data_IF_610586147181
#
_entry.id   IF_610586147181
#
_cell.length_a   1.000
_cell.length_b   1.000
_cell.length_c   1.000
_cell.angle_alpha   90.00
_cell.angle_beta   90.00
_cell.angle_gamma   90.00
#
_symmetry.space_group_name_H-M   'P 1'
#
loop_
_entity.id
_entity.type
_entity.pdbx_description
1 polymer ?
#
# COMPACT_ATOMS: atom_id res chain seq x y z
N UNK A 1 17.12 -1.58 -12.53
CA UNK A 1 16.30 -1.24 -13.27
C UNK A 1 16.27 0.76 -13.20
N UNK A 2 16.11 1.43 -14.11
CA UNK A 2 16.26 2.52 -14.26
C UNK A 2 14.80 3.35 -13.30
N UNK A 3 13.51 2.49 -14.11
CA UNK A 3 12.24 2.52 -13.99
C UNK A 3 12.12 1.91 -12.63
N UNK A 4 11.38 2.68 -11.41
CA UNK A 4 11.15 2.67 -10.32
C UNK A 4 9.67 1.95 -10.48
N UNK A 5 8.83 2.18 -11.05
CA UNK A 5 7.81 1.18 -10.95
C UNK A 5 7.57 0.03 -11.80
N UNK A 6 8.78 -0.62 -11.98
CA UNK A 6 8.99 -2.11 -12.50
C UNK A 6 10.13 -2.88 -10.98
N UNK A 7 10.18 -2.24 -10.02
CA UNK A 7 10.77 -2.91 -9.09
C UNK A 7 10.34 -4.11 -8.36
N UNK A 8 9.11 -3.60 -8.11
CA UNK A 8 8.46 -5.34 -7.82
C UNK A 8 8.24 -6.30 -9.08
N UNK A 9 8.45 -6.25 -10.82
CA UNK A 9 7.47 -6.72 -11.62
C UNK A 9 8.53 -8.21 -11.56
N UNK A 10 7.58 -9.13 -11.26
CA UNK A 10 7.75 -10.15 -11.41
C UNK A 10 8.20 -10.29 -13.17
N UNK A 11 7.38 -10.10 -14.15
CA UNK A 11 7.31 -10.22 -15.46
C UNK A 11 9.03 -9.57 -15.87
N UNK A 12 9.74 -8.62 -15.04
CA UNK A 12 10.67 -8.12 -15.35
C UNK A 12 11.82 -8.21 -15.04
N UNK A 13 11.48 -9.34 -13.39
CA UNK A 13 13.18 -9.51 -13.05
C UNK A 13 12.58 -11.12 -12.74
N UNK A 14 11.33 -11.86 -12.75
CA UNK A 14 11.22 -13.47 -12.25
C UNK A 14 10.56 -12.83 -10.80
N UNK A 15 9.80 -14.03 -10.55
CA UNK A 15 9.44 -14.17 -8.63
C UNK A 15 10.87 -13.83 -8.22
N UNK A 16 10.54 -13.08 -6.53
CA UNK A 16 11.44 -12.73 -5.47
C UNK A 16 12.05 -13.88 -5.39
N UNK A 17 13.17 -14.41 -4.72
CA UNK A 17 14.11 -15.58 -4.37
C UNK A 17 13.32 -15.53 -3.01
N UNK A 18 12.78 -15.05 -2.70
CA UNK A 18 11.98 -15.36 -1.21
C UNK A 18 10.74 -16.16 -1.25
N UNK A 19 10.12 -17.27 -0.42
CA UNK A 19 9.48 -18.09 -0.45
C UNK A 19 8.23 -17.67 -0.87
N UNK A 20 7.60 -18.04 -1.75
CA UNK A 20 6.11 -17.48 -2.54
C UNK A 20 5.05 -17.94 -2.17
N UNK A 21 4.63 -17.60 -1.37
CA UNK A 21 2.91 -18.39 -1.17
C UNK A 21 1.82 -18.57 -1.95
N UNK A 22 1.45 -19.63 -2.33
CA UNK A 22 0.47 -19.73 -3.85
C UNK A 22 -0.82 -20.35 -3.01
N UNK A 23 -1.93 -19.30 -3.34
CA UNK A 23 -3.02 -20.14 -2.89
C UNK A 23 -4.38 -19.77 -4.05
N UNK A 24 -5.14 -21.00 -3.70
CA UNK A 24 -6.33 -20.36 -4.76
C UNK A 24 -7.36 -19.08 -4.45
N UNK A 25 -7.91 -18.78 -5.15
CA UNK A 25 -9.14 -17.53 -4.73
C UNK A 25 -9.86 -18.33 -3.82
N UNK A 26 -10.03 -17.69 -2.47
CA UNK A 26 -11.07 -17.83 -1.24
C UNK A 26 -10.23 -19.37 -0.70
N UNK A 27 -9.37 -19.74 -0.67
CA UNK A 27 -8.59 -20.34 0.39
C UNK A 27 -8.36 -19.45 1.84
N UNK A 28 -8.71 -20.07 2.92
CA UNK A 28 -8.22 -19.40 3.95
C UNK A 28 -6.80 -19.41 4.24
N UNK A 29 -6.29 -17.90 5.02
CA UNK A 29 -5.03 -18.24 4.58
C UNK A 29 -4.45 -17.71 6.40
N UNK A 30 -3.86 -18.13 7.23
CA UNK A 30 -3.09 -18.11 8.20
C UNK A 30 -2.13 -17.42 8.23
N UNK A 31 -1.64 -16.14 9.07
CA UNK A 31 0.18 -15.56 8.82
C UNK A 31 0.36 -15.99 10.25
N UNK A 32 0.71 -17.01 10.57
CA UNK A 32 1.65 -17.28 12.28
C UNK A 32 2.74 -16.22 12.18
N UNK A 33 2.72 -15.56 12.96
CA UNK A 33 3.67 -14.45 13.15
C UNK A 33 4.11 -14.61 14.66
N UNK A 34 5.50 -14.72 14.63
CA UNK A 34 6.28 -14.48 15.94
C UNK A 34 7.49 -13.95 16.06
N UNK A 35 7.75 -12.63 17.31
CA UNK A 35 8.87 -12.27 16.98
C UNK A 35 9.81 -12.53 18.17
N UNK A 36 10.80 -13.17 18.01
CA UNK A 36 11.64 -13.72 19.51
C UNK A 36 12.55 -12.95 20.00
N UNK A 37 13.03 -11.81 19.58
CA UNK A 37 14.01 -11.22 19.70
C UNK A 37 14.30 -9.84 18.82
N UNK A 38 14.59 -8.82 19.59
CA UNK A 38 13.92 -7.68 18.93
C UNK A 38 14.91 -6.02 19.37
N UNK A 39 15.62 -5.85 18.24
CA UNK A 39 16.59 -4.67 18.35
C UNK A 39 15.50 -3.27 17.48
N UNK A 40 15.27 -3.67 16.47
CA UNK A 40 14.05 -3.03 15.83
C UNK A 40 12.70 -3.47 15.55
N UNK A 41 11.67 -2.38 15.37
CA UNK A 41 10.50 -2.47 15.07
C UNK A 41 9.89 -2.86 14.31
N UNK A 42 9.17 -3.67 14.21
CA UNK A 42 8.41 -4.69 12.89
C UNK A 42 7.13 -4.06 12.66
N UNK A 43 6.28 -4.27 11.67
CA UNK A 43 4.81 -4.00 10.70
C UNK A 43 5.10 -5.06 10.08
N UNK A 44 4.14 -5.91 10.08
CA UNK A 44 3.86 -6.68 9.00
C UNK A 44 2.26 -6.42 8.47
N UNK A 45 2.65 -6.06 7.02
CA UNK A 45 1.40 -5.88 6.09
C UNK A 45 1.09 -6.99 5.11
N UNK A 46 0.11 -7.30 4.81
CA UNK A 46 -0.08 -7.44 3.29
C UNK A 46 -0.97 -6.76 2.90
N UNK A 47 -0.91 -6.28 1.26
CA UNK A 47 -1.82 -5.78 0.45
C UNK A 47 -3.05 -6.04 -0.08
N UNK A 48 -3.93 -5.28 0.05
CA UNK A 48 -5.32 -5.52 -0.26
C UNK A 48 -6.44 -6.66 0.84
N UNK A 49 -5.44 -7.05 1.71
CA UNK A 49 -6.10 -7.91 2.61
C UNK A 49 -6.05 -7.29 4.26
N UNK A 50 -7.08 -7.43 5.19
CA UNK A 50 -6.62 -7.13 6.38
C UNK A 50 -7.25 -8.41 7.39
N UNK A 51 -6.84 -8.01 8.56
CA UNK A 51 -6.93 -8.90 9.98
C UNK A 51 -7.92 -8.50 10.99
N UNK A 52 -8.20 -9.47 11.48
CA UNK A 52 -8.16 -9.01 13.03
C UNK A 52 -7.27 -9.26 14.18
N UNK A 53 -6.71 -8.73 14.80
CA UNK A 53 -5.41 -8.88 15.51
C UNK A 53 -5.98 -9.89 16.59
N UNK A 54 -7.10 -9.64 17.61
CA UNK A 54 -8.20 -10.73 18.00
C UNK A 54 -9.12 -11.33 16.98
N UNK A 55 -8.74 -12.47 16.66
CA UNK A 55 -9.01 -13.23 15.33
C UNK A 55 -10.72 -13.90 16.02
N UNK A 56 -10.75 -13.96 17.04
CA UNK A 56 -12.02 -14.57 17.49
C UNK A 56 -13.07 -13.79 18.25
N UNK A 57 -12.73 -12.42 18.65
CA UNK A 57 -13.55 -11.43 18.88
C UNK A 57 -13.93 -10.95 17.73
N UNK A 58 -15.53 -10.59 17.61
CA UNK A 58 -16.28 -10.34 16.09
C UNK A 58 -16.23 -8.72 16.07
N UNK A 59 -15.89 -7.97 16.93
CA UNK A 59 -15.60 -6.56 17.26
C UNK A 59 -14.58 -6.15 17.29
N UNK A 60 -13.09 -6.96 17.43
CA UNK A 60 -11.80 -6.48 17.26
C UNK A 60 -11.84 -5.53 15.94
N UNK A 61 -11.28 -4.94 15.76
CA UNK A 61 -10.68 -4.18 14.51
C UNK A 61 -10.28 -4.97 13.63
N UNK A 62 -10.75 -4.48 11.73
CA UNK A 62 -9.82 -5.20 11.01
C UNK A 62 -8.60 -3.80 10.81
N UNK A 63 -7.68 -4.19 10.52
CA UNK A 63 -6.18 -3.50 9.86
C UNK A 63 -5.54 -4.43 8.97
N UNK A 64 -4.73 -3.72 8.43
CA UNK A 64 -3.68 -4.25 7.44
C UNK A 64 -2.30 -4.11 7.58
N UNK A 65 -2.25 -3.49 8.97
CA UNK A 65 -0.73 -3.13 9.34
C UNK A 65 -1.02 -3.65 11.26
N UNK A 66 0.31 -4.23 11.11
CA UNK A 66 -0.04 -4.60 12.55
C UNK A 66 1.92 -4.92 12.90
N UNK A 67 1.91 -3.40 14.20
CA UNK A 67 3.18 -3.35 14.78
C UNK A 67 3.70 -4.92 15.41
N UNK A 68 4.67 -5.00 15.58
CA UNK A 68 4.91 -6.72 16.32
C UNK A 68 5.71 -6.35 17.55
N UNK A 69 5.56 -6.82 18.58
CA UNK A 69 6.87 -6.13 19.81
C UNK A 69 7.44 -7.29 19.95
N UNK A 70 8.57 -7.40 20.96
CA UNK A 70 9.47 -8.61 21.13
C UNK A 70 8.43 -9.62 22.22
N UNK A 71 8.36 -11.04 21.57
CA UNK A 71 8.07 -12.12 22.14
C UNK A 71 6.31 -11.81 22.23
N UNK A 72 5.99 -11.12 20.98
CA UNK A 72 4.72 -10.47 20.83
C UNK A 72 3.86 -11.95 19.85
N UNK A 73 3.07 -12.48 19.85
CA UNK A 73 2.81 -13.57 18.30
C UNK A 73 1.45 -13.53 18.17
N UNK A 74 1.20 -13.43 16.48
CA UNK A 74 -0.10 -13.20 16.09
C UNK A 74 -0.93 -14.05 14.89
N UNK A 75 -2.04 -15.01 15.10
CA UNK A 75 -2.48 -15.40 14.43
C UNK A 75 -3.58 -14.13 13.68
N UNK A 76 -2.69 -14.07 12.51
CA UNK A 76 -3.60 -13.08 11.21
C UNK A 76 -4.61 -14.19 10.24
N UNK A 77 -6.03 -14.38 10.50
CA UNK A 77 -6.52 -14.98 9.02
C UNK A 77 -6.94 -13.93 8.27
N UNK A 78 -6.94 -14.44 7.21
CA UNK A 78 -7.23 -14.06 6.15
C UNK A 78 -7.70 -14.88 4.62
N UNK A 79 -8.24 -14.09 3.81
CA UNK A 79 -8.77 -15.33 2.54
C UNK A 79 -8.12 -14.19 1.65
N UNK A 80 -7.60 -15.41 0.67
CA UNK A 80 -6.85 -15.36 -0.88
C UNK A 80 -7.50 -14.93 -1.59
N UNK A 81 -6.55 -13.64 -1.81
CA UNK A 81 -7.62 -12.44 -3.27
C UNK A 81 -8.23 -11.24 -2.01
N UNK A 82 -7.78 -10.86 -0.95
CA UNK A 82 -8.12 -9.79 -0.52
C UNK A 82 -10.24 -9.21 -0.54
N UNK A 83 -10.26 -7.97 0.05
CA UNK A 83 -11.43 -7.51 -0.23
C UNK A 83 -11.77 -7.23 -1.44
N UNK A 84 -10.97 -7.21 -1.88
CA UNK A 84 -11.55 -7.56 -4.03
C UNK A 84 -11.87 -8.56 -4.63
N UNK A 85 -11.96 -10.09 -4.01
CA UNK A 85 -12.29 -11.41 -4.48
C UNK A 85 -10.95 -11.39 -5.88
N UNK A 86 -9.98 -11.03 -6.09
CA UNK A 86 -9.25 -11.28 -7.38
C UNK A 86 -8.01 -12.01 -7.17
N UNK A 87 -8.18 -12.44 -8.25
CA UNK A 87 -6.45 -13.48 -8.55
C UNK A 87 -5.82 -12.61 -8.74
N UNK A 88 -4.28 -12.81 -8.50
CA UNK A 88 -2.82 -11.82 -9.09
C UNK A 88 -2.11 -12.12 -7.92
N UNK A 89 -1.16 -11.36 -7.33
CA UNK A 89 -0.04 -10.85 -7.08
C UNK A 89 0.07 -9.84 -5.97
N UNK A 90 0.26 -10.15 -4.39
CA UNK A 90 0.03 -9.33 -3.69
C UNK A 90 1.20 -9.16 -2.51
N UNK A 91 2.00 -8.08 -2.76
CA UNK A 91 3.12 -8.07 -1.80
C UNK A 91 2.71 -8.26 -0.66
N UNK A 92 3.41 -9.14 0.46
CA UNK A 92 3.44 -8.40 2.04
C UNK A 92 4.95 -8.29 2.14
N UNK A 93 5.07 -7.73 3.38
CA UNK A 93 6.21 -6.67 3.55
C UNK A 93 6.32 -6.38 5.38
N UNK A 94 6.96 -6.76 5.95
CA UNK A 94 8.14 -6.85 7.47
C UNK A 94 8.86 -5.20 7.38
N UNK A 95 8.34 -4.53 8.62
CA UNK A 95 9.03 -3.60 9.43
C UNK A 95 8.96 -1.83 8.62
N UNK A 96 9.93 -1.16 8.73
CA UNK A 96 10.23 0.20 8.53
C UNK A 96 10.63 0.05 6.60
N UNK A 97 10.69 1.35 5.99
CA UNK A 97 11.31 0.93 4.67
C UNK A 97 12.56 0.39 4.28
N UNK A 98 13.55 0.66 5.43
CA UNK A 98 14.74 -0.35 4.97
C UNK A 98 14.42 -1.37 5.42
N UNK A 99 13.83 -1.99 5.98
CA UNK A 99 13.46 -3.81 6.12
C UNK A 99 13.23 -4.05 4.97
N UNK A 100 12.15 -2.90 4.27
CA UNK A 100 11.75 -3.49 2.81
C UNK A 100 13.01 -3.66 1.65
N UNK A 101 13.57 -2.23 1.81
CA UNK A 101 14.76 -1.75 0.82
C UNK A 101 15.76 -3.39 1.01
N UNK A 102 16.07 -3.64 2.17
CA UNK A 102 16.94 -5.03 2.80
C UNK A 102 16.22 -6.53 2.31
N UNK A 103 15.26 -6.47 2.02
CA UNK A 103 14.26 -7.68 1.45
C UNK A 103 13.48 -8.24 1.90
N UNK A 104 13.12 -7.54 3.07
CA UNK A 104 11.93 -8.36 4.02
C UNK A 104 10.16 -8.13 3.28
N UNK A 105 10.24 -8.98 2.20
CA UNK A 105 9.09 -9.02 1.06
C UNK A 105 9.14 -10.01 0.60
N UNK A 106 7.83 -10.38 -0.09
CA UNK A 106 7.34 -11.37 -1.28
C UNK A 106 6.33 -11.59 -1.12
N UNK A 107 6.03 -12.44 -2.27
CA UNK A 107 4.32 -12.44 -2.87
C UNK A 107 3.22 -13.10 -2.40
N UNK A 108 2.56 -12.91 -2.10
CA UNK A 108 1.29 -14.00 -2.11
C UNK A 108 0.58 -13.94 -3.51
N UNK A 109 0.71 -15.35 -4.25
CA UNK A 109 0.35 -15.57 -5.92
C UNK A 109 -1.42 -16.45 -5.44
N UNK A 110 -2.34 -15.22 -6.01
CA UNK A 110 -3.45 -16.40 -5.80
C UNK A 110 -4.06 -16.71 -7.14
N UNK A 111 -4.57 -17.82 -7.40
CA UNK A 111 -5.14 -18.18 -8.45
C UNK A 111 -6.36 -18.41 -8.83
N UNK A 112 -7.01 -18.28 -10.04
CA UNK A 112 -8.36 -18.35 -10.22
C UNK A 112 -8.61 -19.67 -10.79
N UNK A 113 -7.61 -20.58 -11.15
CA UNK A 113 -7.84 -21.80 -12.16
C UNK A 113 -6.39 -22.83 -11.63
N UNK A 114 -7.08 -24.27 -11.66
CA UNK A 114 -6.44 -25.25 -10.77
C UNK A 114 -4.25 -24.93 -11.73
N UNK A 115 -3.88 -25.53 -10.91
CA UNK A 115 -2.56 -25.37 -11.27
C UNK A 115 -2.36 -26.62 -10.94
N UNK A 116 -1.31 -27.83 -11.79
CA UNK A 116 -0.61 -29.06 -11.70
C UNK A 116 0.15 -28.79 -10.69
N UNK A 117 1.00 -28.41 -9.99
CA UNK A 117 1.27 -28.59 -9.23
C UNK A 117 0.93 -27.85 -7.74
N UNK A 118 -0.32 -27.32 -7.34
CA UNK A 118 -0.78 -26.36 -6.15
C UNK A 118 -2.19 -27.12 -5.97
N UNK A 119 -2.25 -27.98 -4.74
CA UNK A 119 -3.19 -28.77 -4.48
C UNK A 119 -4.48 -27.82 -3.92
N UNK A 120 -5.92 -28.06 -4.03
CA UNK A 120 -6.73 -27.61 -3.26
C UNK A 120 -7.15 -27.55 -2.19
N UNK A 121 -7.25 -26.78 -1.47
CA UNK A 121 -7.73 -26.90 0.19
C UNK A 121 -9.03 -27.69 0.15
N UNK A 122 -9.40 -28.47 1.36
CA UNK A 122 -10.99 -28.86 2.05
C UNK A 122 -11.47 -27.80 2.04
N UNK A 123 -12.66 -27.83 1.33
CA UNK A 123 -13.92 -26.23 1.01
C UNK A 123 -13.53 -25.44 -0.14
N UNK A 124 -12.42 -25.75 -0.93
CA UNK A 124 -12.37 -24.78 -2.01
C UNK A 124 -11.81 -25.86 -3.27
N UNK A 125 -12.52 -26.46 -3.21
CA UNK A 125 -11.97 -28.32 -4.21
C UNK A 125 -12.27 -27.19 -5.31
N UNK A 126 -12.76 -26.37 -5.80
CA UNK A 126 -13.23 -25.08 -7.11
C UNK A 126 -12.95 -24.38 -6.51
N UNK A 127 -11.51 -23.53 -6.75
CA UNK A 127 -11.32 -22.32 -6.74
C UNK A 127 -12.48 -21.20 -7.34
N UNK A 128 -12.63 -20.23 -6.86
CA UNK A 128 -13.76 -18.85 -7.38
C UNK A 128 -12.95 -18.75 -8.36
N UNK A 129 -13.71 -17.98 -9.16
CA UNK A 129 -13.38 -17.02 -10.33
C UNK A 129 -12.74 -15.31 -10.17
N UNK A 130 -11.57 -15.26 -10.54
CA UNK A 130 -11.73 -13.87 -10.00
C UNK A 130 -12.84 -12.48 -10.78
N UNK A 131 -12.99 -11.78 -9.92
CA UNK A 131 -14.01 -10.74 -9.80
C UNK A 131 -13.69 -9.54 -11.21
N UNK A 132 -15.08 -9.89 -11.97
CA UNK A 132 -14.15 -8.84 -13.37
C UNK A 132 -14.24 -7.49 -13.50
N UNK A 133 -14.26 -7.27 -12.11
CA UNK A 133 -14.66 -5.42 -11.83
C UNK A 133 -13.89 -5.79 -10.44
N UNK A 134 -13.26 -4.66 -10.12
CA UNK A 134 -13.11 -3.84 -8.43
C UNK A 134 -14.19 -3.31 -8.05
N UNK A 135 -15.23 -2.66 -8.78
CA UNK A 135 -16.10 -2.07 -8.09
C UNK A 135 -17.63 -2.82 -8.13
N UNK A 136 -18.26 -2.80 -7.31
CA UNK A 136 -19.42 -3.61 -7.37
C UNK A 136 -20.27 -2.75 -8.27
N UNK A 137 -21.10 -3.86 -9.14
CA UNK A 137 -21.80 -2.93 -9.93
C UNK A 137 -23.17 -1.90 -9.49
N UNK A 138 -23.15 -0.80 -9.97
CA UNK A 138 -24.28 -0.20 -9.41
C UNK A 138 -23.24 1.13 -7.86
N UNK A 139 -22.05 0.54 -7.59
CA UNK A 139 -21.30 1.28 -6.44
C UNK A 139 -21.45 2.72 -7.06
N UNK A 140 -21.84 3.68 -5.97
CA UNK A 140 -21.23 4.98 -6.23
C UNK A 140 -19.46 5.38 -6.97
N UNK A 141 -19.62 6.36 -7.70
CA UNK A 141 -18.39 6.68 -7.87
C UNK A 141 -17.68 7.82 -7.48
N UNK A 142 -16.58 7.96 -6.59
CA UNK A 142 -15.59 9.47 -6.76
C UNK A 142 -14.68 9.32 -7.58
N UNK A 143 -14.66 10.40 -8.03
CA UNK A 143 -13.69 10.54 -9.14
C UNK A 143 -12.81 12.09 -7.95
N UNK A 144 -11.65 11.43 -8.11
CA UNK A 144 -10.28 12.61 -7.91
C UNK A 144 -9.13 12.49 -8.70
N UNK A 145 -9.11 14.19 -9.53
CA UNK A 145 -8.28 14.43 -10.08
C UNK A 145 -6.84 14.75 -9.20
N UNK A 146 -5.90 14.09 -9.08
CA UNK A 146 -4.83 14.77 -8.19
C UNK A 146 -3.60 14.59 -9.17
N UNK A 147 -2.51 15.71 -8.90
CA UNK A 147 -1.77 16.25 -9.39
C UNK A 147 -0.62 15.89 -8.20
N UNK A 148 0.41 15.81 -8.93
CA UNK A 148 1.65 15.84 -8.50
C UNK A 148 2.73 16.75 -9.03
N UNK A 149 3.06 18.11 -7.95
CA UNK A 149 3.55 18.94 -8.44
C UNK A 149 4.70 19.47 -7.11
N UNK A 150 5.23 20.56 -7.76
CA UNK A 150 6.47 21.07 -6.57
C UNK A 150 6.16 22.04 -6.46
N UNK A 151 6.29 22.54 -5.03
CA UNK A 151 6.14 23.88 -4.46
C UNK A 151 7.00 24.49 -3.32
N UNK A 152 7.31 25.53 -2.99
CA UNK A 152 7.80 26.05 -1.98
C UNK A 152 7.08 25.10 -0.74
N UNK A 153 7.93 24.70 0.34
CA UNK A 153 7.26 24.88 1.55
C UNK A 153 7.85 25.29 2.35
N UNK A 154 7.29 26.50 3.46
CA UNK A 154 8.03 26.34 4.83
C UNK A 154 7.00 26.13 5.83
N UNK A 155 8.05 25.02 6.59
CA UNK A 155 7.28 24.19 7.63
C UNK A 155 6.72 24.85 9.00
N UNK A 156 7.57 25.81 9.31
CA UNK A 156 7.64 26.88 10.33
C UNK A 156 7.60 28.96 9.98
N UNK A 157 6.39 29.15 9.72
CA UNK A 157 6.18 30.27 9.28
C UNK A 157 7.02 31.44 10.12
N UNK A 158 7.29 31.12 11.20
CA UNK A 158 7.41 32.03 12.19
C UNK A 158 9.11 31.88 12.85
N UNK A 159 9.90 31.19 11.87
CA UNK A 159 11.50 30.59 12.10
C UNK A 159 12.14 31.23 10.27
N UNK A 160 13.41 31.38 10.85
CA UNK A 160 14.08 30.81 9.94
C UNK A 160 14.42 29.56 9.06
N UNK A 161 14.42 29.53 7.90
CA UNK A 161 14.68 28.53 6.86
C UNK A 161 15.58 27.23 7.22
N UNK A 162 16.59 27.63 8.32
CA UNK A 162 17.31 26.50 8.96
C UNK A 162 18.16 27.03 9.99
N UNK A 163 18.08 26.36 10.97
CA UNK A 163 18.84 26.47 12.52
C UNK A 163 19.69 25.30 12.90
N UNK A 164 20.91 26.18 12.78
CA UNK A 164 22.18 25.46 13.59
C UNK A 164 21.67 24.90 14.96
N UNK A 165 21.88 23.56 15.26
CA UNK A 165 21.47 22.96 16.48
C UNK A 165 23.31 22.54 17.26
N UNK A 166 24.23 21.60 16.48
CA UNK A 166 24.95 21.77 17.55
C UNK A 166 25.89 20.18 16.19
N UNK A 167 27.43 20.43 16.33
CA UNK A 167 28.23 20.03 15.40
C UNK A 167 28.16 20.24 13.89
N UNK A 168 27.94 20.82 13.17
CA UNK A 168 26.74 21.20 11.69
C UNK A 168 25.98 20.70 10.99
N UNK A 169 25.02 20.29 12.50
CA UNK A 169 23.67 19.94 12.11
C UNK A 169 22.44 20.74 12.06
N UNK A 170 22.19 20.63 10.78
CA UNK A 170 20.92 22.29 11.01
C UNK A 170 19.79 21.21 10.67
N UNK A 171 18.82 21.90 11.50
CA UNK A 171 17.51 21.55 11.17
C UNK A 171 16.30 22.59 9.73
N UNK A 172 16.46 22.21 8.93
CA UNK A 172 15.70 22.31 7.84
C UNK A 172 14.00 22.86 8.01
N UNK A 173 13.88 24.27 8.41
CA UNK A 173 12.44 24.36 8.51
C UNK A 173 11.89 25.06 7.30
N UNK A 174 12.79 24.67 5.77
CA UNK A 174 12.25 24.94 4.78
C UNK A 174 12.45 24.13 3.77
N UNK A 175 11.29 23.57 2.42
CA UNK A 175 12.03 22.67 1.03
C UNK A 175 11.70 23.62 0.10
N UNK A 176 11.98 24.15 -0.59
CA UNK A 176 12.28 25.41 -1.62
C UNK A 176 11.32 24.37 -3.05
N UNK A 177 11.73 22.98 -3.09
CA UNK A 177 11.92 22.05 -4.25
C UNK A 177 10.89 20.67 -3.58
N UNK A 178 9.73 21.19 -2.55
CA UNK A 178 8.78 20.12 -1.95
C UNK A 178 8.22 19.53 -3.58
N UNK A 179 7.79 17.90 -3.01
CA UNK A 179 7.22 17.75 -3.77
C UNK A 179 5.98 17.22 -3.19
N UNK A 180 4.54 17.40 -3.21
CA UNK A 180 3.35 17.31 -2.59
C UNK A 180 2.38 16.64 -4.11
N UNK A 181 1.24 15.96 -2.86
CA UNK A 181 -0.35 15.84 -4.31
C UNK A 181 -1.37 16.97 -3.77
N UNK A 182 -1.62 17.14 -4.43
CA UNK A 182 -3.22 18.09 -4.25
C UNK A 182 -4.06 17.67 -4.97
N UNK A 183 -5.03 18.24 -4.81
CA UNK A 183 -6.28 18.16 -5.98
C UNK A 183 -5.91 19.27 -7.14
N UNK A 184 -6.54 18.91 -8.16
CA UNK A 184 -6.30 19.61 -9.50
C UNK A 184 -6.95 21.05 -9.20
N UNK A 185 -6.22 22.17 -9.25
CA UNK A 185 -6.88 23.95 -9.41
C UNK A 185 -6.75 24.07 -7.83
N UNK A 186 -6.49 23.06 -6.59
CA UNK A 186 -5.71 23.34 -5.25
C UNK A 186 -4.45 24.42 -4.89
N UNK A 187 -3.78 24.30 -5.82
CA UNK A 187 -2.21 24.96 -5.63
C UNK A 187 -2.93 26.58 -6.65
N UNK A 188 -4.43 26.49 -7.11
CA UNK A 188 -3.86 27.93 -7.55
C UNK A 188 -5.11 28.91 -6.88
N UNK A 189 -6.16 28.00 -6.28
CA UNK A 189 -6.69 28.38 -4.88
C UNK A 189 -5.68 28.67 -4.04
N UNK A 190 -5.10 28.08 -3.27
CA UNK A 190 -4.19 28.05 -2.38
C UNK A 190 -3.17 29.80 -2.60
N UNK A 191 -2.64 30.21 -3.58
CA UNK A 191 -2.33 30.80 -3.93
C UNK A 191 -3.32 32.70 -4.25
N UNK A 192 -4.25 31.88 -4.55
CA UNK A 192 -5.44 33.19 -4.90
C UNK A 192 -5.80 33.51 -2.90
N UNK A 193 -5.84 32.54 -2.35
CA UNK A 193 -6.21 32.89 -0.93
C UNK A 193 -5.17 33.23 0.49
N UNK A 194 -4.22 33.66 -0.42
CA UNK A 194 -2.90 34.09 0.49
C UNK A 194 -2.11 32.51 1.38
N UNK A 195 -2.70 31.35 0.87
CA UNK A 195 -2.96 30.08 1.78
C UNK A 195 -2.12 29.37 0.92
N UNK A 196 -1.77 27.96 1.94
CA UNK A 196 -0.78 26.91 1.72
C UNK A 196 -1.37 25.70 1.32
N UNK A 197 -0.92 25.16 0.52
CA UNK A 197 -2.01 24.03 -0.19
C UNK A 197 -2.46 22.76 0.89
N UNK A 198 -3.20 22.28 1.50
CA UNK A 198 -3.56 21.54 2.33
C UNK A 198 -2.95 19.96 2.28
N UNK A 199 -2.30 19.45 3.62
CA UNK A 199 -2.75 17.69 2.61
C UNK A 199 -3.41 17.05 2.11
N UNK A 200 -3.27 16.42 1.09
CA UNK A 200 -3.93 15.94 0.03
C UNK A 200 -5.02 14.57 0.82
N UNK A 201 -6.40 15.42 0.92
CA UNK A 201 -7.79 14.62 1.84
C UNK A 201 -8.75 13.70 0.82
N UNK A 202 -8.49 12.73 0.78
CA UNK A 202 -9.54 12.36 -0.25
C UNK A 202 -10.63 11.27 0.86
N UNK A 203 -11.71 11.76 0.13
CA UNK A 203 -12.85 10.93 1.00
C UNK A 203 -13.94 10.42 0.87
N UNK A 204 -13.77 9.41 0.83
CA UNK A 204 -14.80 8.41 0.76
C UNK A 204 -15.55 7.29 2.06
N UNK A 205 -16.84 6.74 1.15
CA UNK A 205 -17.47 6.40 1.79
C UNK A 205 -17.59 4.57 1.65
N UNK A 206 -17.72 3.84 2.99
CA UNK A 206 -17.73 2.41 2.61
C UNK A 206 -18.51 2.10 1.52
N UNK A 207 -18.25 0.85 0.45
CA UNK A 207 -19.17 0.72 -0.91
C UNK A 207 -19.18 1.94 -2.46
N UNK A 208 -18.30 3.27 -1.82
CA UNK A 208 -17.86 3.54 -2.90
C UNK A 208 -16.78 3.61 -3.61
N UNK A 209 -16.90 3.22 -5.24
CA UNK A 209 -15.77 2.71 -5.66
C UNK A 209 -14.82 4.25 -5.64
N UNK A 210 -13.73 4.48 -5.69
CA UNK A 210 -12.83 5.11 -5.83
C UNK A 210 -11.92 5.42 -6.86
N UNK A 211 -11.98 6.22 -8.05
CA UNK A 211 -11.05 6.55 -8.95
C UNK A 211 -10.09 7.74 -9.14
N UNK A 212 -9.41 7.35 -9.04
CA UNK A 212 -7.61 8.44 -9.10
C UNK A 212 -7.56 8.47 -10.22
N UNK A 213 -7.27 9.73 -10.91
CA UNK A 213 -6.69 10.55 -12.25
C UNK A 213 -5.44 10.92 -11.55
N UNK A 214 -3.85 10.40 -11.22
CA UNK A 214 -2.88 10.91 -11.22
C UNK A 214 -2.39 11.75 -12.25
N UNK A 215 -2.24 12.92 -12.15
CA UNK A 215 -1.33 13.72 -13.12
C UNK A 215 0.14 14.04 -12.44
N UNK A 216 1.41 13.57 -12.91
CA UNK A 216 2.71 14.04 -12.82
C UNK A 216 3.02 15.08 -13.34
N UNK A 217 3.32 16.58 -12.92
CA UNK A 217 3.69 17.63 -13.43
C UNK A 217 4.92 17.89 -12.59
N UNK A 218 5.76 17.25 -11.70
CA UNK A 218 6.94 17.27 -11.27
C UNK A 218 7.98 17.61 -11.96
N UNK A 219 9.09 18.51 -11.60
CA UNK A 219 10.13 19.14 -12.42
C UNK A 219 11.26 17.74 -13.18
N UNK A 220 10.86 16.84 -12.53
CA UNK A 220 12.01 15.77 -12.44
C UNK A 220 11.50 14.47 -11.48
N UNK A 221 11.24 13.40 -12.20
CA UNK A 221 11.41 12.12 -11.48
C UNK A 221 9.44 11.89 -12.05
N UNK A 222 9.51 10.57 -11.25
CA UNK A 222 7.95 9.64 -11.60
C UNK A 222 7.21 9.59 -9.87
N UNK A 223 5.97 10.06 -10.43
CA UNK A 223 4.95 10.04 -8.81
C UNK A 223 4.25 8.45 -9.39
N UNK A 224 3.99 7.88 -8.18
CA UNK A 224 2.69 7.04 -8.24
C UNK A 224 2.07 7.32 -6.99
N UNK A 225 0.90 6.83 -6.99
CA UNK A 225 0.02 6.88 -5.91
C UNK A 225 -0.85 5.11 -5.56
N UNK A 226 -0.46 4.91 -3.85
CA UNK A 226 -0.78 3.57 -3.74
C UNK A 226 -1.42 3.77 -2.26
N UNK A 227 -3.03 3.20 -1.97
CA UNK A 227 -3.44 3.29 -0.87
C UNK A 227 -3.23 2.20 -0.40
N UNK A 228 -3.32 1.97 0.90
CA UNK A 228 -2.91 0.66 1.66
C UNK A 228 -4.35 0.77 2.15
N UNK A 229 -4.82 -0.79 2.63
CA UNK A 229 -5.85 -0.59 3.06
C UNK A 229 -7.49 -0.69 2.67
N UNK A 230 -6.91 -0.99 0.87
CA UNK A 230 -8.53 -1.01 0.22
C UNK A 230 -8.52 -1.96 -0.84
N UNK A 231 -9.64 -2.48 -1.21
CA UNK A 231 -9.41 -2.98 -2.83
C UNK A 231 -8.73 -2.28 -3.67
N UNK A 232 -8.13 -2.86 -4.62
CA UNK A 232 -7.41 -2.68 -5.59
C UNK A 232 -7.48 -3.44 -6.88
N UNK A 233 -7.19 -3.67 -8.09
CA UNK A 233 -6.67 -4.56 -9.11
C UNK A 233 -5.42 -4.81 -8.75
N UNK A 234 -5.12 -6.30 -8.48
CA UNK A 234 -3.59 -6.57 -8.37
C UNK A 234 -3.22 -6.78 -9.72
N UNK A 235 -3.47 -6.66 -10.36
CA UNK A 235 -2.97 -6.70 -12.10
C UNK A 235 -2.84 -5.72 -12.47
N UNK A 236 -2.54 -4.58 -12.03
CA UNK A 236 -2.13 -2.71 -12.61
C UNK A 236 -2.12 -1.94 -11.20
N UNK A 237 -2.88 -2.06 -10.17
CA UNK A 237 -2.22 -1.19 -9.72
C UNK A 237 -1.42 -0.77 -8.09
N UNK A 238 -0.54 -2.03 -8.64
CA UNK A 238 0.59 -2.63 -7.44
C UNK A 238 1.70 -1.87 -7.88
N UNK A 239 2.09 -2.57 -9.42
CA UNK A 239 3.40 -2.66 -10.10
C UNK A 239 4.12 -4.07 -9.68
N UNK A 240 3.31 -5.14 -9.49
CA UNK A 240 3.93 -6.14 -8.75
C UNK A 240 3.91 -6.93 -10.10
N UNK A 241 3.40 -6.39 -11.59
CA UNK A 241 2.78 -7.15 -12.34
C UNK A 241 3.50 -8.33 -12.93
N UNK A 242 3.14 -9.32 -12.96
CA UNK A 242 3.58 -10.86 -14.03
C UNK A 242 3.00 -10.48 -15.17
#
# INVERSE_FOLDING_TARGET
NPDPSKLFSSKVHGDPSTPMLRAYLGDSVVFRILHGMMNETHTFVVSGHGYRPERYDPQSRVTNALHIGIAERYDLATTAGGYQQMAGDYIYYDGRTSHLSEGSWGIIRVHDKLQKDLKPLPGNKKPKRSAKQLCPKGAPVKNFSVVAVNTALKFNPNAEDEIEVDFERKLLLANTDAKIFALEGEMAKAAADGRRPHPLTLRANIGECVKIKLTNRLKKGNASLHANNIAFDPLDSQGINV
#
